data_IF_760201987083
#
_entry.id   IF_760201987083
#
_cell.length_a   1.000
_cell.length_b   1.000
_cell.length_c   1.000
_cell.angle_alpha   90.00
_cell.angle_beta   90.00
_cell.angle_gamma   90.00
#
_symmetry.space_group_name_H-M   'P 1'
#
loop_
_entity.id
_entity.type
_entity.pdbx_description
1 polymer ?
#
# COMPACT_ATOMS: atom_id res chain seq x y z
N UNK A 1 2.57 14.40 6.30
CA UNK A 1 2.18 15.49 5.51
C UNK A 1 1.19 16.43 6.62
N UNK A 2 1.24 17.51 6.68
CA UNK A 2 0.75 18.36 7.18
C UNK A 2 -0.40 19.39 6.37
N UNK A 3 -1.67 19.28 6.54
CA UNK A 3 -2.74 19.66 5.81
C UNK A 3 -2.74 21.13 5.39
N UNK A 4 -3.08 21.91 4.59
CA UNK A 4 -2.78 23.42 4.50
C UNK A 4 -4.31 24.15 5.39
N UNK A 5 -5.72 22.87 5.50
CA UNK A 5 -6.52 23.30 6.48
C UNK A 5 -6.67 22.70 7.70
N UNK A 6 -6.89 23.03 8.29
CA UNK A 6 -7.24 22.31 9.93
C UNK A 6 -8.74 21.43 9.87
N UNK A 7 -9.87 21.68 9.37
CA UNK A 7 -10.90 20.89 9.28
C UNK A 7 -11.34 21.06 7.90
N UNK A 8 -11.95 19.63 7.51
CA UNK A 8 -12.06 19.37 5.95
C UNK A 8 -13.29 17.80 6.00
N UNK A 9 -13.51 17.39 5.08
CA UNK A 9 -13.86 16.12 4.86
C UNK A 9 -12.92 15.64 4.09
N UNK A 10 -12.36 13.95 4.78
CA UNK A 10 -11.56 13.40 3.85
C UNK A 10 -12.60 12.43 3.33
N UNK A 11 -11.78 12.35 1.89
CA UNK A 11 -12.18 11.51 0.87
C UNK A 11 -10.80 10.16 0.88
N UNK A 12 -11.19 9.03 0.42
CA UNK A 12 -10.28 8.04 -0.51
C UNK A 12 -11.02 7.87 -1.49
N UNK A 13 -9.78 8.02 -2.46
CA UNK A 13 -10.15 8.19 -4.38
C UNK A 13 -9.23 7.10 -4.96
N UNK A 14 -9.63 6.60 -5.98
CA UNK A 14 -8.96 5.78 -7.10
C UNK A 14 -8.89 6.54 -8.26
N UNK A 15 -7.73 6.85 -8.56
CA UNK A 15 -7.60 7.78 -9.84
C UNK A 15 -6.94 7.04 -11.12
N UNK A 16 -7.02 7.02 -12.03
CA UNK A 16 -6.23 6.82 -13.44
C UNK A 16 -5.06 7.41 -13.09
N UNK A 17 -3.96 7.15 -14.49
CA UNK A 17 -2.43 8.14 -14.14
C UNK A 17 -2.70 9.47 -15.07
N UNK A 18 -4.16 9.63 -15.95
CA UNK A 18 -4.45 10.98 -16.28
C UNK A 18 -5.31 11.56 -15.53
N UNK A 19 -5.53 11.22 -14.18
CA UNK A 19 -6.51 12.29 -13.10
C UNK A 19 -7.55 12.43 -13.05
N UNK A 20 -8.27 10.82 -14.12
CA UNK A 20 -9.02 10.67 -13.87
C UNK A 20 -10.28 9.76 -13.04
N UNK A 21 -10.95 10.51 -11.82
CA UNK A 21 -11.46 10.09 -10.61
C UNK A 21 -12.62 8.40 -11.21
N UNK A 22 -12.06 7.17 -10.97
CA UNK A 22 -12.78 6.15 -11.05
C UNK A 22 -13.78 5.44 -9.94
N UNK A 23 -13.17 5.68 -8.39
CA UNK A 23 -13.73 5.34 -7.58
C UNK A 23 -13.55 6.57 -6.42
N UNK A 24 -14.70 6.26 -5.47
CA UNK A 24 -14.31 7.44 -3.95
C UNK A 24 -15.33 7.05 -3.23
N UNK A 25 -14.75 7.07 -1.64
CA UNK A 25 -15.52 6.55 -0.68
C UNK A 25 -15.25 8.14 0.62
N UNK A 26 -16.14 8.05 1.24
CA UNK A 26 -16.02 9.09 2.41
C UNK A 26 -15.79 8.95 3.67
N UNK A 27 -14.83 9.30 4.38
CA UNK A 27 -13.94 9.00 5.49
C UNK A 27 -15.34 9.04 6.57
N UNK A 28 -16.36 8.88 7.08
CA UNK A 28 -17.01 8.92 8.11
C UNK A 28 -16.87 8.38 9.64
N UNK A 29 -15.39 8.35 10.32
CA UNK A 29 -14.31 8.17 11.21
C UNK A 29 -15.16 6.33 11.74
N UNK A 30 -16.23 6.26 11.08
CA UNK A 30 -16.39 4.71 11.21
C UNK A 30 -16.39 3.77 10.04
N UNK A 31 -15.70 2.54 10.07
CA UNK A 31 -15.27 1.69 8.74
C UNK A 31 -16.06 0.35 9.64
N UNK A 32 -16.71 -0.35 8.65
CA UNK A 32 -17.09 -1.83 8.34
C UNK A 32 -15.65 -2.82 8.72
N UNK A 33 -15.87 -3.86 9.30
CA UNK A 33 -14.64 -4.48 9.48
C UNK A 33 -15.20 -5.75 8.85
N UNK A 34 -14.54 -5.89 7.40
CA UNK A 34 -14.50 -7.04 6.88
C UNK A 34 -14.56 -8.62 7.68
N UNK A 35 -14.85 -9.91 7.67
CA UNK A 35 -13.86 -10.56 8.42
C UNK A 35 -12.44 -10.92 8.20
N UNK A 36 -11.92 -11.08 8.90
CA UNK A 36 -9.93 -11.41 8.38
C UNK A 36 -9.70 -9.97 7.42
N UNK A 37 -10.39 -8.75 7.46
CA UNK A 37 -9.27 -7.55 6.93
C UNK A 37 -8.79 -6.68 7.72
N UNK A 38 -8.04 -5.76 8.46
CA UNK A 38 -8.05 -4.51 8.36
C UNK A 38 -9.11 -3.58 8.56
N UNK A 39 -9.26 -2.33 8.86
CA UNK A 39 -9.94 -1.33 8.03
C UNK A 39 -9.60 -0.83 6.90
N UNK A 40 -8.14 -0.90 6.75
CA UNK A 40 -7.16 -0.41 5.44
C UNK A 40 -7.55 -1.14 4.42
N UNK A 41 -7.29 -2.41 4.46
CA UNK A 41 -7.58 -3.27 4.16
C UNK A 41 -8.90 -3.87 3.18
N UNK A 42 -10.00 -3.93 4.16
CA UNK A 42 -11.24 -3.42 3.94
C UNK A 42 -11.79 -2.51 2.63
N UNK A 43 -10.91 -1.26 3.47
CA UNK A 43 -11.40 0.15 2.76
C UNK A 43 -10.38 0.10 1.01
N UNK A 44 -9.14 -0.34 1.15
CA UNK A 44 -8.40 -0.82 -0.23
C UNK A 44 -9.34 -1.53 -0.97
N UNK A 45 -9.87 -3.23 -0.62
CA UNK A 45 -10.56 -4.14 -1.24
C UNK A 45 -12.13 -3.61 -1.80
N UNK A 46 -12.89 -2.71 -0.73
CA UNK A 46 -14.17 -1.96 -1.30
C UNK A 46 -13.38 -1.04 -2.42
N UNK A 47 -12.89 -0.15 -2.42
CA UNK A 47 -12.22 1.15 -3.86
C UNK A 47 -12.15 0.12 -5.10
N UNK A 48 -11.48 -0.84 -4.71
CA UNK A 48 -10.16 -1.78 -5.75
C UNK A 48 -11.42 -3.12 -6.35
N UNK A 49 -12.60 -3.36 -5.90
CA UNK A 49 -13.83 -3.98 -6.24
C UNK A 49 -14.21 -4.07 -7.54
N UNK A 50 -14.98 -3.50 -8.29
CA UNK A 50 -14.62 -2.92 -9.47
C UNK A 50 -13.96 -3.41 -10.61
N UNK A 51 -12.16 -3.30 -10.25
CA UNK A 51 -11.35 -3.44 -11.08
C UNK A 51 -10.49 -4.55 -11.25
N UNK A 52 -10.99 -5.57 -9.52
CA UNK A 52 -10.18 -6.99 -9.60
C UNK A 52 -10.83 -7.66 -10.51
N UNK A 53 -9.49 -8.79 -10.88
CA UNK A 53 -9.81 -9.69 -12.12
C UNK A 53 -9.15 -9.66 -13.03
N UNK A 54 -8.77 -8.00 -13.24
CA UNK A 54 -8.91 -7.05 -14.67
C UNK A 54 -7.12 -7.24 -14.83
N UNK A 55 -6.03 -7.62 -14.27
CA UNK A 55 -4.74 -7.34 -14.30
C UNK A 55 -3.72 -6.12 -14.07
N UNK A 56 -4.84 -5.36 -13.50
CA UNK A 56 -4.58 -3.76 -13.53
C UNK A 56 -3.46 -3.52 -12.70
N UNK A 57 -2.90 -2.35 -12.60
CA UNK A 57 -1.55 -1.81 -11.68
C UNK A 57 -2.12 -0.91 -10.48
N UNK A 58 -1.79 -0.89 -9.00
CA UNK A 58 -2.16 0.13 -8.44
C UNK A 58 -0.76 0.11 -7.65
N UNK A 59 -1.12 1.69 -7.77
CA UNK A 59 0.03 2.13 -7.51
C UNK A 59 -0.56 3.18 -5.87
N UNK A 60 -0.16 2.97 -4.59
CA UNK A 60 -0.50 3.17 -3.24
C UNK A 60 0.80 4.21 -2.32
N UNK A 61 0.21 5.22 -1.11
CA UNK A 61 1.22 5.19 -0.17
C UNK A 61 1.08 4.21 0.93
N UNK A 62 2.28 4.45 1.86
CA UNK A 62 2.79 3.47 2.55
C UNK A 62 1.37 3.30 4.01
N UNK A 63 0.49 3.93 4.02
CA UNK A 63 -0.72 4.34 4.75
C UNK A 63 -1.71 3.08 4.35
N UNK A 64 -1.62 3.14 3.32
CA UNK A 64 -2.46 1.97 2.34
C UNK A 64 -2.03 0.43 2.27
N UNK A 65 -0.77 0.49 2.17
CA UNK A 65 0.42 -0.64 1.76
C UNK A 65 0.59 -1.50 2.84
N UNK A 66 0.06 -2.99 2.28
CA UNK A 66 1.43 -3.73 3.30
C UNK A 66 1.53 -4.81 2.52
N UNK A 67 2.88 -6.06 2.95
CA UNK A 67 2.53 -7.34 2.58
C UNK A 67 1.74 -8.27 2.27
N UNK A 68 1.03 -8.27 3.16
CA UNK A 68 -0.49 -8.92 3.13
C UNK A 68 -1.48 -8.81 2.42
N UNK A 69 -1.75 -7.26 2.22
CA UNK A 69 -2.83 -6.62 1.34
C UNK A 69 -2.04 -6.99 0.04
N UNK A 70 -0.78 -6.31 -0.41
CA UNK A 70 -0.08 -7.45 -1.67
C UNK A 70 -0.62 -8.75 -2.13
N UNK A 71 -0.20 -9.34 -1.00
CA UNK A 71 -0.61 -11.39 -1.45
C UNK A 71 -1.97 -11.40 -1.80
N UNK A 72 -2.90 -10.48 -0.97
CA UNK A 72 -4.38 -10.53 -1.22
C UNK A 72 -4.75 -10.45 -2.44
N UNK A 73 -4.40 -8.79 -3.05
CA UNK A 73 -4.71 -8.43 -3.96
C UNK A 73 -3.99 -8.69 -5.05
N UNK A 74 -2.97 -9.66 -5.41
CA UNK A 74 -2.32 -10.37 -6.44
C UNK A 74 -3.46 -12.17 -6.46
N UNK A 75 -3.89 -12.45 -5.65
CA UNK A 75 -4.51 -13.20 -5.73
C UNK A 75 -6.14 -13.34 -6.80
N UNK A 76 -6.46 -11.88 -6.94
CA UNK A 76 -7.38 -11.29 -7.46
C UNK A 76 -6.29 -10.32 -8.68
N UNK A 77 -5.69 -10.99 -9.25
CA UNK A 77 -5.29 -10.40 -11.03
C UNK A 77 -4.85 -8.70 -10.67
N UNK A 78 -4.13 -8.32 -9.50
CA UNK A 78 -4.46 -7.44 -9.23
C UNK A 78 -2.98 -6.63 -8.50
N UNK A 79 -2.08 -6.20 -9.26
CA UNK A 79 -0.58 -6.00 -9.18
C UNK A 79 -0.35 -4.70 -8.53
N UNK A 80 0.39 -4.53 -7.07
CA UNK A 80 0.43 -3.32 -6.13
C UNK A 80 1.64 -2.69 -6.55
N UNK A 81 1.96 -1.51 -6.34
CA UNK A 81 3.30 -0.56 -6.11
C UNK A 81 3.05 0.21 -5.04
N UNK A 82 4.39 0.53 -4.29
CA UNK A 82 4.41 1.78 -3.42
C UNK A 82 5.52 1.50 -2.37
N UNK A 83 4.79 2.42 -1.35
CA UNK A 83 6.20 2.39 -0.33
C UNK A 83 5.43 1.54 0.64
N UNK A 84 6.12 1.07 1.89
CA UNK A 84 5.87 0.22 3.29
C UNK A 84 6.38 0.89 4.68
N UNK A 85 5.42 1.26 4.85
CA UNK A 85 5.78 1.61 6.81
C UNK A 85 6.96 0.30 7.08
N UNK A 86 7.70 0.63 7.56
CA UNK A 86 8.96 -0.30 8.23
C UNK A 86 8.70 -1.44 9.78
N UNK A 87 7.70 -0.52 10.44
CA UNK A 87 7.29 -0.60 10.95
C UNK A 87 5.66 -1.66 11.40
N UNK A 88 5.77 -2.10 10.04
CA UNK A 88 4.29 -3.00 10.16
C UNK A 88 4.55 -4.54 10.27
N UNK A 89 3.67 -5.11 11.03
CA UNK A 89 3.50 -6.18 11.73
C UNK A 89 4.27 -7.63 10.87
N UNK A 90 4.20 -7.62 9.74
CA UNK A 90 4.21 -8.32 8.51
C UNK A 90 5.26 -8.21 7.65
N UNK A 91 6.42 -7.07 7.78
CA UNK A 91 7.09 -7.12 6.69
C UNK A 91 8.32 -8.34 7.69
N UNK A 92 9.27 -8.53 6.72
CA UNK A 92 9.91 -9.87 6.73
C UNK A 92 11.13 -8.67 7.55
N UNK A 93 12.00 -9.31 8.68
CA UNK A 93 12.67 -8.81 9.59
C UNK A 93 14.21 -8.66 8.96
N UNK A 94 14.74 -9.66 7.98
CA UNK A 94 15.73 -9.48 7.16
C UNK A 94 16.02 -8.68 6.55
N UNK A 95 14.89 -7.26 6.04
CA UNK A 95 14.95 -6.58 5.25
C UNK A 95 14.71 -5.30 5.93
N UNK A 96 14.10 -5.66 7.09
CA UNK A 96 13.92 -4.15 7.96
C UNK A 96 14.81 -3.77 8.98
N UNK A 97 15.66 -4.75 9.44
CA UNK A 97 16.60 -4.95 10.38
C UNK A 97 18.02 -4.61 9.57
N UNK A 98 17.91 -4.22 8.26
CA UNK A 98 19.17 -4.54 7.63
C UNK A 98 19.89 -3.23 7.66
N UNK A 99 21.18 -2.86 8.58
CA UNK A 99 21.95 -1.84 8.33
C UNK A 99 22.32 -1.02 6.96
N UNK A 100 21.39 -0.86 6.09
CA UNK A 100 22.37 -0.31 4.88
C UNK A 100 23.15 1.32 4.93
N UNK A 101 24.47 0.83 4.19
CA UNK A 101 25.00 2.35 3.91
C UNK A 101 24.63 3.26 2.87
N UNK A 102 24.35 4.14 2.73
CA UNK A 102 24.03 5.44 1.42
C UNK A 102 24.06 4.50 0.04
N UNK A 103 23.59 4.61 -0.73
CA UNK A 103 23.58 4.09 -2.26
C UNK A 103 23.27 2.91 -1.85
N UNK A 104 23.14 1.95 -1.14
CA UNK A 104 23.04 0.72 -0.87
C UNK A 104 21.90 0.21 -0.97
N UNK A 105 21.12 -0.88 -1.71
CA UNK A 105 19.54 -1.44 -1.97
C UNK A 105 19.77 -3.05 -1.31
N UNK A 106 18.83 -3.16 -0.58
CA UNK A 106 18.57 -4.62 -0.70
C UNK A 106 17.10 -5.12 -1.42
N UNK A 107 16.92 -6.32 -1.43
CA UNK A 107 15.45 -7.07 -1.83
C UNK A 107 15.59 -7.74 -1.34
N UNK A 108 14.14 -8.87 -0.96
CA UNK A 108 13.97 -9.80 -0.54
C UNK A 108 12.59 -10.01 -1.07
N UNK A 109 11.93 -11.58 -1.45
CA UNK A 109 10.82 -11.52 -1.68
C UNK A 109 10.02 -12.24 -0.45
N UNK A 110 9.16 -12.15 -0.35
CA UNK A 110 8.32 -12.97 0.75
C UNK A 110 6.94 -13.64 -0.21
N UNK A 111 6.98 -14.85 -0.31
CA UNK A 111 6.46 -15.94 -0.97
C UNK A 111 6.50 -14.52 -2.32
N UNK A 112 5.04 -14.36 -3.12
CA UNK A 112 5.41 -13.71 -4.48
C UNK A 112 5.26 -12.44 -4.32
N UNK A 113 5.48 -11.56 -3.39
CA UNK A 113 5.46 -10.42 -3.34
C UNK A 113 7.22 -9.87 -3.15
N UNK A 114 7.44 -8.75 -3.57
CA UNK A 114 8.99 -8.14 -3.63
C UNK A 114 8.72 -7.02 -2.61
N UNK A 115 10.07 -6.99 -1.81
CA UNK A 115 10.19 -6.11 -1.31
C UNK A 115 11.50 -5.45 -1.41
N UNK A 116 12.25 -4.19 -1.72
CA UNK A 116 13.17 -3.49 -1.50
C UNK A 116 13.18 -2.79 -0.39
N UNK A 117 14.43 -2.70 -0.09
CA UNK A 117 14.95 -1.64 1.04
C UNK A 117 16.04 -0.82 0.11
N UNK A 118 15.91 0.80 0.40
CA UNK A 118 16.90 1.23 -0.22
C UNK A 118 17.59 2.63 0.58
N UNK A 119 18.80 2.76 1.11
CA UNK A 119 19.09 4.23 1.40
C UNK A 119 20.09 4.76 0.84
N UNK A 120 19.33 5.91 0.56
CA UNK A 120 19.94 7.65 0.26
C UNK A 120 19.89 8.25 1.31
N UNK A 121 19.23 9.80 1.36
CA UNK A 121 19.17 10.44 2.33
C UNK A 121 18.64 9.61 3.61
N UNK A 122 17.64 9.20 3.42
CA UNK A 122 16.70 8.50 4.29
C UNK A 122 16.42 6.64 3.83
N UNK A 123 15.80 6.04 4.89
CA UNK A 123 15.62 4.52 4.26
C UNK A 123 14.34 4.48 3.85
N UNK A 124 13.92 3.79 2.26
CA UNK A 124 12.67 3.55 2.01
C UNK A 124 12.48 2.41 1.59
N UNK A 125 11.25 1.45 2.12
CA UNK A 125 11.03 0.50 2.19
C UNK A 125 9.63 0.27 0.76
N UNK A 126 10.04 -0.79 -0.10
CA UNK A 126 8.90 -0.73 -1.39
C UNK A 126 8.30 -1.86 -1.24
N UNK A 127 7.11 -2.08 -2.02
CA UNK A 127 6.71 -2.96 -2.06
C UNK A 127 6.29 -3.01 -3.71
N UNK A 128 6.30 -4.30 -4.28
CA UNK A 128 5.88 -4.61 -5.38
C UNK A 128 5.39 -5.88 -6.16
N UNK A 129 4.47 -5.92 -6.86
CA UNK A 129 4.33 -7.37 -7.83
C UNK A 129 3.61 -7.06 -9.05
#
# INVERSE_FOLDING_TARGET
MTKKTRYGVKFYSVCTTDDYGLNLQIYSGKSDEAEGLSKIQTLVHSLMEPFLDSGHNVFMDNFYNSVDLSGKLLKRKMHTTGTLRQNHKKNPTAITQAKLKKGQHLSKRSKNVYISNWKDKLEVLAVYH
#
